data_IF_948148165811
#
_entry.id   IF_948148165811
#
_cell.length_a   1.000
_cell.length_b   1.000
_cell.length_c   1.000
_cell.angle_alpha   90.00
_cell.angle_beta   90.00
_cell.angle_gamma   90.00
#
_symmetry.space_group_name_H-M   'P 1'
#
loop_
_entity.id
_entity.type
_entity.pdbx_description
1 polymer ?
#
# COMPACT_ATOMS: atom_id res chain seq x y z
N UNK A 1 -4.37 -14.20 -23.03
CA UNK A 1 -4.71 -12.31 -23.30
C UNK A 1 -3.35 -12.38 -24.13
N UNK A 2 -3.61 -12.20 -25.33
CA UNK A 2 -2.23 -11.60 -26.45
C UNK A 2 -1.29 -10.20 -25.77
N UNK A 3 -0.09 -10.46 -25.38
CA UNK A 3 0.59 -8.98 -25.25
C UNK A 3 0.20 -7.84 -26.26
N UNK A 4 0.10 -6.71 -25.82
CA UNK A 4 -0.10 -5.78 -26.92
C UNK A 4 0.87 -4.82 -26.79
N UNK A 5 1.98 -5.35 -27.99
CA UNK A 5 3.36 -4.48 -27.92
C UNK A 5 3.18 -2.84 -27.59
N UNK A 6 3.76 -2.19 -26.40
CA UNK A 6 3.72 -0.59 -26.21
C UNK A 6 4.44 -0.08 -27.90
N UNK A 7 3.19 1.44 -28.28
CA UNK A 7 3.72 2.09 -28.86
C UNK A 7 5.46 2.73 -28.79
N UNK A 8 6.19 2.42 -30.03
CA UNK A 8 7.68 2.72 -30.25
C UNK A 8 8.02 4.20 -30.01
N UNK A 9 6.94 5.13 -29.96
CA UNK A 9 6.89 6.48 -29.95
C UNK A 9 6.35 7.00 -29.07
N UNK A 10 7.13 7.60 -27.88
CA UNK A 10 7.03 8.32 -26.97
C UNK A 10 6.12 9.40 -27.42
N UNK A 11 4.56 9.31 -26.01
CA UNK A 11 3.57 10.92 -26.65
C UNK A 11 4.51 11.73 -26.66
N UNK A 12 4.34 13.25 -27.19
CA UNK A 12 4.47 14.56 -26.75
C UNK A 12 3.58 14.58 -25.65
N UNK A 13 4.20 16.01 -25.35
CA UNK A 13 3.21 17.11 -23.93
C UNK A 13 2.14 17.30 -24.30
N UNK A 14 2.05 17.59 -25.55
CA UNK A 14 0.39 17.91 -26.26
C UNK A 14 -0.53 16.71 -26.35
N UNK A 15 -0.19 15.72 -26.87
CA UNK A 15 -0.50 14.21 -26.37
C UNK A 15 -1.25 14.10 -24.94
N UNK A 16 0.13 13.97 -24.27
CA UNK A 16 -0.21 13.88 -22.58
C UNK A 16 -1.14 14.78 -22.37
N UNK A 17 -0.98 16.47 -22.52
CA UNK A 17 -2.01 17.01 -22.03
C UNK A 17 -3.39 16.95 -22.64
N UNK A 18 -3.79 16.49 -23.72
CA UNK A 18 -4.95 16.22 -24.16
C UNK A 18 -6.05 14.99 -24.06
N UNK A 19 -4.69 13.93 -23.57
CA UNK A 19 -5.10 12.66 -22.63
C UNK A 19 -6.08 13.16 -21.71
N UNK A 20 -5.14 13.83 -20.57
CA UNK A 20 -5.06 14.32 -19.38
C UNK A 20 -6.82 15.00 -18.83
N UNK A 21 -7.01 16.03 -19.71
CA UNK A 21 -7.98 16.71 -19.97
C UNK A 21 -9.24 15.86 -20.89
N UNK A 22 -9.33 15.16 -21.44
CA UNK A 22 -10.05 14.18 -21.85
C UNK A 22 -10.65 13.47 -20.62
N UNK A 23 -9.64 12.65 -20.07
CA UNK A 23 -9.97 12.19 -18.42
C UNK A 23 -10.35 12.66 -17.38
N UNK A 24 -10.14 13.54 -17.06
CA UNK A 24 -10.33 15.05 -16.18
C UNK A 24 -12.02 15.29 -16.18
N UNK A 25 -12.38 15.22 -17.57
CA UNK A 25 -13.56 15.80 -17.80
C UNK A 25 -14.97 14.49 -17.63
N UNK A 26 -14.24 13.17 -17.10
CA UNK A 26 -15.33 12.48 -16.79
C UNK A 26 -15.58 12.22 -15.24
N UNK A 27 -16.71 11.34 -15.45
CA UNK A 27 -17.47 11.58 -14.07
C UNK A 27 -16.61 10.77 -13.23
N UNK A 28 -16.45 10.87 -12.03
CA UNK A 28 -15.83 10.10 -10.81
C UNK A 28 -16.34 9.25 -9.73
N UNK A 29 -15.02 8.36 -9.46
CA UNK A 29 -16.17 7.61 -8.20
C UNK A 29 -15.88 6.21 -9.18
N UNK A 30 -15.41 6.10 -10.74
CA UNK A 30 -15.91 4.86 -11.48
C UNK A 30 -14.58 4.32 -11.43
N UNK A 31 -14.33 2.45 -11.52
CA UNK A 31 -13.01 1.65 -11.70
C UNK A 31 -12.22 2.12 -12.65
N UNK A 32 -11.14 1.76 -12.40
CA UNK A 32 -9.68 2.26 -13.53
C UNK A 32 -10.34 1.48 -14.81
N UNK A 33 -10.82 0.12 -15.12
CA UNK A 33 -11.18 -0.40 -15.73
C UNK A 33 -12.57 0.37 -17.09
N UNK A 34 -13.08 1.12 -15.95
CA UNK A 34 -13.89 1.82 -17.24
C UNK A 34 -13.51 2.89 -17.56
N UNK A 35 -12.48 3.78 -16.92
CA UNK A 35 -11.46 4.47 -17.63
C UNK A 35 -10.84 4.48 -18.86
N UNK A 36 -10.67 2.92 -19.08
CA UNK A 36 -9.79 2.71 -20.17
C UNK A 36 -10.52 3.00 -21.53
N UNK A 37 -11.73 2.84 -21.38
CA UNK A 37 -12.60 3.34 -22.92
C UNK A 37 -12.07 4.87 -23.09
N UNK A 38 -11.76 5.67 -22.52
CA UNK A 38 -11.24 7.45 -22.69
C UNK A 38 -9.56 7.06 -23.15
N UNK A 39 -8.83 6.09 -22.96
CA UNK A 39 -7.12 6.04 -22.96
C UNK A 39 -7.03 5.62 -24.35
N UNK A 40 -6.49 6.54 -25.03
CA UNK A 40 -5.26 6.16 -26.02
C UNK A 40 -4.34 5.69 -26.00
N UNK A 41 -3.61 6.66 -24.95
CA UNK A 41 -2.08 6.71 -24.70
C UNK A 41 -2.09 4.99 -23.51
N UNK A 42 -0.87 4.33 -23.78
CA UNK A 42 -0.39 3.53 -22.81
C UNK A 42 1.02 3.70 -22.17
N UNK A 43 1.22 3.66 -20.87
CA UNK A 43 2.55 3.23 -20.32
C UNK A 43 3.64 2.45 -20.19
N UNK A 44 4.51 2.36 -20.87
CA UNK A 44 5.47 0.93 -21.02
C UNK A 44 5.18 0.31 -19.84
N UNK A 45 5.58 -1.15 -19.87
CA UNK A 45 5.80 -1.90 -18.76
C UNK A 45 6.63 -1.62 -17.93
N UNK A 46 7.77 -1.20 -18.69
CA UNK A 46 9.18 -0.30 -17.43
C UNK A 46 8.88 0.97 -17.29
N UNK A 47 8.18 1.38 -17.53
CA UNK A 47 7.58 2.81 -16.60
C UNK A 47 6.62 2.32 -15.94
N UNK A 48 5.93 1.44 -15.92
CA UNK A 48 4.88 1.51 -14.57
C UNK A 48 5.48 0.81 -13.83
N UNK A 49 6.45 -0.23 -13.46
CA UNK A 49 7.19 -1.10 -12.64
C UNK A 49 8.45 -0.05 -11.63
N UNK A 50 9.03 0.88 -12.61
CA UNK A 50 9.59 2.10 -12.63
C UNK A 50 9.01 2.80 -10.99
N UNK A 51 7.72 3.54 -11.23
CA UNK A 51 6.84 3.99 -11.13
C UNK A 51 6.11 3.45 -9.63
N UNK A 52 6.17 1.78 -9.47
CA UNK A 52 5.80 0.88 -8.66
C UNK A 52 7.15 0.96 -7.73
N UNK A 53 7.91 0.45 -8.13
CA UNK A 53 9.12 0.52 -7.20
C UNK A 53 9.36 1.53 -6.39
N UNK A 54 9.55 3.30 -7.37
CA UNK A 54 9.38 4.30 -6.64
C UNK A 54 8.36 4.43 -5.25
N UNK A 55 7.12 3.92 -5.55
CA UNK A 55 6.43 4.23 -4.69
C UNK A 55 6.44 2.84 -3.31
N UNK A 56 6.85 2.00 -3.53
CA UNK A 56 7.50 1.02 -2.42
C UNK A 56 8.55 1.43 -1.75
N UNK A 57 9.53 2.08 -2.38
CA UNK A 57 10.62 2.28 -1.95
C UNK A 57 10.51 3.93 -0.91
N UNK A 58 9.37 4.22 -1.12
CA UNK A 58 8.93 5.79 -0.76
C UNK A 58 8.07 4.86 1.05
N UNK A 59 7.14 4.22 0.56
CA UNK A 59 6.75 3.82 1.70
C UNK A 59 7.60 3.33 2.58
N UNK A 60 8.56 2.86 1.97
CA UNK A 60 9.73 1.53 2.67
C UNK A 60 10.01 2.70 3.56
N UNK A 61 10.61 4.00 3.23
CA UNK A 61 11.08 4.89 4.23
C UNK A 61 10.52 5.50 5.36
N UNK A 62 9.32 5.85 4.68
CA UNK A 62 8.20 6.14 6.08
C UNK A 62 8.12 5.13 6.58
N UNK A 63 7.93 3.84 6.35
CA UNK A 63 7.74 2.64 7.47
C UNK A 63 8.74 2.30 8.16
N UNK A 64 9.96 2.56 8.13
CA UNK A 64 11.47 2.72 8.25
C UNK A 64 11.45 3.82 9.46
N UNK A 65 11.21 5.08 8.96
CA UNK A 65 11.08 6.26 9.84
C UNK A 65 10.21 5.95 11.27
N UNK A 66 9.19 5.89 11.16
CA UNK A 66 7.85 5.44 11.90
C UNK A 66 8.20 4.38 12.80
N UNK A 67 8.66 3.56 12.24
CA UNK A 67 8.90 2.11 13.40
C UNK A 67 10.47 2.22 13.37
N UNK A 68 10.60 2.94 14.03
CA UNK A 68 12.42 2.64 14.51
C UNK A 68 12.30 1.89 15.78
N UNK A 69 13.55 1.94 16.01
CA UNK A 69 13.69 2.14 18.06
C UNK A 69 14.21 3.44 18.73
N UNK A 70 14.08 4.54 17.99
CA UNK A 70 14.35 5.30 18.39
C UNK A 70 12.92 6.28 18.59
N UNK A 71 12.05 5.96 18.18
CA UNK A 71 10.35 6.05 18.37
C UNK A 71 9.82 5.14 19.44
N UNK A 72 10.82 4.50 19.88
CA UNK A 72 9.99 3.16 20.86
C UNK A 72 9.72 1.67 20.30
N UNK A 73 9.92 1.33 19.11
CA UNK A 73 9.42 0.11 18.23
C UNK A 73 10.54 -0.80 18.03
N UNK A 74 10.57 -2.05 18.00
CA UNK A 74 11.50 -2.81 17.35
C UNK A 74 11.28 -2.17 16.17
N UNK A 75 12.63 -2.03 15.22
CA UNK A 75 13.09 -1.58 14.11
C UNK A 75 12.12 -2.61 12.61
N UNK A 76 11.30 -1.79 12.17
CA UNK A 76 10.89 -2.77 10.93
C UNK A 76 11.69 -3.39 10.19
N UNK A 77 12.59 -3.38 10.20
CA UNK A 77 12.94 -4.70 9.70
C UNK A 77 13.39 -5.74 9.92
N UNK A 78 12.86 -5.77 11.67
CA UNK A 78 13.19 -7.09 12.73
C UNK A 78 11.56 -7.22 12.99
N UNK A 79 10.98 -6.88 12.33
CA UNK A 79 9.50 -7.44 12.93
C UNK A 79 8.87 -8.52 11.83
N UNK A 80 8.16 -9.25 12.48
CA UNK A 80 7.60 -10.55 11.46
C UNK A 80 7.12 -10.35 9.90
N UNK A 81 7.65 -11.00 9.08
CA UNK A 81 7.35 -10.97 7.45
C UNK A 81 5.92 -10.32 7.35
N UNK A 82 4.82 -10.93 7.83
CA UNK A 82 3.72 -10.69 8.36
C UNK A 82 3.33 -9.44 8.72
N UNK A 83 4.13 -8.96 9.41
CA UNK A 83 4.02 -7.49 10.38
C UNK A 83 4.55 -6.39 9.12
N UNK A 84 5.31 -6.64 8.22
CA UNK A 84 5.99 -5.93 7.51
C UNK A 84 5.08 -5.58 6.40
N UNK A 85 4.28 -6.87 5.89
CA UNK A 85 3.59 -6.87 4.66
C UNK A 85 2.30 -6.05 5.00
N UNK A 86 1.66 -6.37 6.36
CA UNK A 86 1.13 -5.88 6.69
C UNK A 86 0.88 -3.66 6.98
N UNK A 87 1.39 -3.84 7.29
CA UNK A 87 2.09 -2.28 7.61
C UNK A 87 2.44 -1.64 6.40
N UNK A 88 2.96 -2.31 5.08
CA UNK A 88 2.63 -1.95 3.47
C UNK A 88 1.28 -1.49 3.23
N UNK A 89 0.80 -2.39 3.38
CA UNK A 89 -0.65 -2.33 2.91
C UNK A 89 -1.52 -1.02 3.76
N UNK A 90 -1.23 -1.15 5.07
CA UNK A 90 -1.92 -0.03 5.93
C UNK A 90 -1.53 1.19 5.14
N UNK A 91 -0.16 1.80 5.26
CA UNK A 91 0.80 2.73 4.58
C UNK A 91 0.07 2.85 3.26
N UNK A 92 -0.05 2.14 1.95
CA UNK A 92 -0.64 2.11 1.02
C UNK A 92 -1.74 3.05 0.74
N UNK A 93 -2.87 2.36 1.94
CA UNK A 93 -4.44 2.62 2.08
C UNK A 93 -4.46 4.72 2.88
N UNK A 94 -3.92 4.68 3.44
CA UNK A 94 -3.41 5.76 4.70
C UNK A 94 -2.61 6.88 4.11
N UNK A 95 -1.75 6.56 3.81
CA UNK A 95 -0.53 7.16 3.78
C UNK A 95 0.20 7.27 5.23
N UNK A 96 1.47 7.97 5.69
CA UNK A 96 2.19 7.76 6.63
C UNK A 96 1.31 8.67 7.40
N UNK A 97 1.00 9.73 7.10
CA UNK A 97 -0.24 10.72 8.22
C UNK A 97 -1.18 10.48 9.00
N UNK A 98 -2.18 9.87 8.03
CA UNK A 98 -3.01 9.21 8.91
C UNK A 98 -2.53 7.83 9.78
N UNK A 99 -1.67 6.80 8.69
CA UNK A 99 -1.26 5.70 9.92
C UNK A 99 -0.44 6.33 10.90
N UNK A 100 0.38 7.21 11.14
CA UNK A 100 0.59 7.58 12.55
C UNK A 100 0.11 8.23 13.69
N UNK A 101 -0.71 9.33 13.00
CA UNK A 101 -1.74 10.20 13.78
C UNK A 101 -3.17 9.78 13.87
N UNK A 102 -3.65 8.90 13.28
CA UNK A 102 -5.19 8.03 13.46
C UNK A 102 -5.58 6.61 13.97
N UNK A 103 -4.39 5.73 13.78
CA UNK A 103 -4.67 4.58 14.08
C UNK A 103 -3.35 4.22 15.15
N UNK A 104 -3.73 5.49 16.80
CA UNK A 104 -2.99 5.10 17.88
C UNK A 104 -2.93 3.96 18.94
N UNK A 105 -4.12 2.97 18.27
CA UNK A 105 -4.32 1.87 19.05
C UNK A 105 -4.00 0.96 18.82
N UNK A 106 -3.81 0.80 17.17
CA UNK A 106 -3.15 0.06 16.25
C UNK A 106 -1.14 0.32 16.81
N UNK A 107 -0.68 1.78 16.79
CA UNK A 107 0.62 1.97 16.97
C UNK A 107 1.02 1.14 18.54
N UNK A 108 -0.37 1.54 19.12
CA UNK A 108 0.11 0.79 20.97
C UNK A 108 0.68 -0.55 20.92
N UNK A 109 -0.46 -1.01 19.76
CA UNK A 109 -0.11 -2.39 19.78
C UNK A 109 0.92 -3.38 19.01
N UNK A 110 1.33 -2.69 17.75
CA UNK A 110 2.62 -2.65 17.09
C UNK A 110 3.73 -2.09 18.04
N UNK A 111 3.88 -1.16 18.99
CA UNK A 111 5.10 -0.83 20.24
C UNK A 111 5.40 -1.96 20.92
N UNK A 112 3.80 -2.41 21.32
CA UNK A 112 4.20 -4.04 22.34
C UNK A 112 4.48 -5.60 21.97
N UNK A 113 4.58 -5.29 20.34
CA UNK A 113 4.46 -6.25 19.95
C UNK A 113 3.18 -7.30 20.10
N UNK A 114 1.84 -6.97 20.38
CA UNK A 114 0.83 -7.12 20.25
C UNK A 114 -0.08 -7.34 19.21
N UNK A 115 0.29 -8.26 18.62
CA UNK A 115 -0.20 -9.00 17.10
C UNK A 115 -1.41 -8.74 17.06
N UNK A 116 -1.66 -9.62 18.38
CA UNK A 116 -3.14 -9.85 18.69
C UNK A 116 -4.35 -8.61 18.52
N UNK A 117 -3.68 -7.94 19.06
CA UNK A 117 -4.74 -6.75 19.55
C UNK A 117 -4.56 -5.65 18.26
N UNK A 118 -3.17 -5.85 17.44
CA UNK A 118 -3.15 -4.94 15.92
C UNK A 118 -3.99 -5.69 14.95
N UNK A 119 -4.28 -7.06 15.10
CA UNK A 119 -5.24 -7.38 14.22
C UNK A 119 -6.78 -6.93 14.63
N UNK A 120 -7.02 -6.29 15.60
CA UNK A 120 -8.39 -5.98 15.84
C UNK A 120 -8.49 -4.36 15.75
N UNK A 121 -7.34 -3.65 16.02
CA UNK A 121 -7.32 -2.42 15.58
C UNK A 121 -6.56 -1.64 14.34
N UNK A 122 -6.44 -2.24 13.20
CA UNK A 122 -6.32 -2.53 11.79
C UNK A 122 -7.50 -1.87 11.05
N UNK A 123 -8.29 -1.77 11.43
CA UNK A 123 -9.51 -1.85 10.71
C UNK A 123 -9.89 -0.42 10.26
N UNK A 124 -9.71 -0.63 8.61
CA UNK A 124 -10.00 0.77 7.79
C UNK A 124 -11.65 1.06 7.48
N UNK A 125 -12.03 1.80 7.50
CA UNK A 125 -13.43 1.76 7.30
C UNK A 125 -13.68 2.27 5.55
N UNK A 126 -12.83 2.99 4.67
CA UNK A 126 -12.95 3.30 3.14
C UNK A 126 -12.20 2.10 3.06
N UNK A 127 -12.36 0.75 3.18
CA UNK A 127 -11.19 -0.50 2.49
C UNK A 127 -12.31 -1.32 2.80
N UNK A 128 -12.25 -1.94 1.30
CA UNK A 128 -13.30 -3.29 1.57
C UNK A 128 -12.49 -4.62 2.53
N UNK A 129 -14.28 -4.95 3.15
CA UNK A 129 -13.67 -6.22 4.25
C UNK A 129 -13.15 -7.50 3.74
N UNK A 130 -12.82 -7.30 2.40
CA UNK A 130 -12.05 -8.80 2.25
C UNK A 130 -10.44 -8.06 2.33
N UNK A 131 -10.34 -7.05 1.97
CA UNK A 131 -8.66 -6.03 2.19
C UNK A 131 -8.31 -5.75 3.74
N UNK A 132 -8.84 -5.88 4.71
CA UNK A 132 -9.41 -5.45 6.23
C UNK A 132 -9.14 -6.60 6.85
N UNK A 133 -9.73 -7.92 5.93
CA UNK A 133 -9.35 -9.48 6.20
C UNK A 133 -8.38 -9.77 6.13
N UNK A 134 -7.64 -9.73 5.12
CA UNK A 134 -6.65 -9.87 4.68
C UNK A 134 -5.49 -9.86 5.42
N UNK A 135 -5.21 -7.95 5.78
CA UNK A 135 -4.42 -7.49 6.78
C UNK A 135 -4.77 -8.00 7.87
N UNK A 136 -5.76 -8.09 8.78
CA UNK A 136 -6.53 -8.96 10.41
C UNK A 136 -5.68 -10.37 10.09
N UNK A 137 -5.60 -11.34 9.22
CA UNK A 137 -4.91 -12.36 8.78
C UNK A 137 -3.37 -12.32 9.00
N UNK A 138 -2.92 -11.63 8.22
CA UNK A 138 -1.22 -11.48 8.55
C UNK A 138 -0.54 -11.20 9.96
N UNK A 139 -1.96 -10.29 10.93
CA UNK A 139 -1.33 -10.10 11.94
C UNK A 139 -2.06 -11.31 12.84
N UNK A 140 -2.72 -11.72 12.65
CA UNK A 140 -2.74 -13.47 12.98
C UNK A 140 -1.93 -14.32 13.17
N UNK A 141 -1.68 -14.17 11.85
CA UNK A 141 -0.40 -15.41 11.54
C UNK A 141 0.46 -15.34 12.37
N UNK A 142 1.44 -13.91 12.35
CA UNK A 142 2.38 -13.44 12.96
C UNK A 142 2.23 -14.23 14.50
N UNK A 143 0.76 -13.45 15.30
CA UNK A 143 0.55 -13.88 16.61
C UNK A 143 0.92 -15.84 16.66
N UNK A 144 0.35 -16.36 15.84
CA UNK A 144 0.52 -18.07 15.93
C UNK A 144 1.84 -18.43 15.90
N UNK A 145 3.03 -17.76 14.75
CA UNK A 145 3.97 -17.73 15.22
C UNK A 145 4.80 -17.46 16.17
N UNK A 146 4.54 -16.57 16.76
CA UNK A 146 5.26 -16.13 17.65
C UNK A 146 5.04 -17.30 18.64
N UNK A 147 3.47 -17.60 18.81
CA UNK A 147 3.71 -18.57 20.33
C UNK A 147 3.81 -19.57 19.59
N UNK A 148 4.29 -20.60 18.42
CA UNK A 148 5.15 -21.48 18.09
C UNK A 148 6.67 -21.78 18.69
N UNK A 149 7.46 -20.50 18.68
CA UNK A 149 8.67 -19.81 18.64
C UNK A 149 8.79 -20.05 20.61
N UNK A 150 8.09 -20.17 21.28
CA UNK A 150 8.53 -19.76 22.95
C UNK A 150 8.30 -21.72 23.09
N UNK A 151 9.73 -22.18 23.57
CA UNK A 151 10.17 -23.28 23.90
C UNK A 151 9.38 -23.98 25.03
#
# INVERSE_FOLDING_TARGET
MSRQLAPSTPATLAEKQAEYDRIAKQPRNYRAAWYKQFCTLTMREGDIDLQGNHHISSFYKELTAIYSSSNGYSAFDQMPPEVQMALFDMIFNLGATRLRNLFLNFNNAIKKSDWSMASRECHRPDVSPSRNNYVKQLFLSAHNNSLKAIP
#
